data_IF_690565332650
#
_entry.id   IF_690565332650
#
_cell.length_a   1.000
_cell.length_b   1.000
_cell.length_c   1.000
_cell.angle_alpha   90.00
_cell.angle_beta   90.00
_cell.angle_gamma   90.00
#
_symmetry.space_group_name_H-M   'P 1'
#
loop_
_entity.id
_entity.type
_entity.pdbx_description
1 polymer ?
#
# COMPACT_ATOMS: atom_id res chain seq x y z
N UNK A 1 21.28 6.92 6.08
CA UNK A 1 20.96 6.49 7.98
C UNK A 1 21.99 6.32 8.81
N UNK A 2 21.36 5.99 10.20
CA UNK A 2 22.52 5.31 11.13
C UNK A 2 21.75 4.79 11.80
N UNK A 3 21.62 3.31 12.23
CA UNK A 3 20.78 2.34 13.09
C UNK A 3 21.64 2.16 14.36
N UNK A 4 21.38 2.26 15.47
CA UNK A 4 21.91 1.49 16.67
C UNK A 4 20.80 0.94 17.45
N UNK A 5 21.17 -0.61 17.58
CA UNK A 5 20.44 -1.61 17.50
C UNK A 5 21.02 -2.07 19.18
N UNK A 6 20.46 -2.34 20.50
CA UNK A 6 20.69 -3.55 21.63
C UNK A 6 19.60 -4.39 21.96
N UNK A 7 19.82 -5.45 22.24
CA UNK A 7 19.44 -6.59 22.36
C UNK A 7 19.78 -7.54 23.73
N UNK A 8 19.64 -7.68 24.38
CA UNK A 8 19.55 -8.46 26.04
C UNK A 8 19.17 -9.80 26.16
N UNK A 9 19.54 -10.46 26.70
CA UNK A 9 19.64 -12.18 26.90
C UNK A 9 17.96 -11.88 27.51
N UNK A 10 17.75 -10.97 28.76
CA UNK A 10 16.68 -10.99 29.69
C UNK A 10 15.23 -10.42 28.67
N UNK A 11 15.10 -9.92 27.29
CA UNK A 11 14.01 -9.92 26.43
C UNK A 11 14.07 -8.51 26.01
N UNK A 12 15.36 -7.22 26.99
CA UNK A 12 14.89 -5.65 26.74
C UNK A 12 15.88 -5.78 25.04
N UNK A 13 15.15 -4.71 24.32
CA UNK A 13 15.66 -4.34 23.34
C UNK A 13 15.43 -3.11 22.94
N UNK A 14 16.19 -2.04 22.63
CA UNK A 14 16.65 -0.65 22.48
C UNK A 14 17.09 -0.06 21.12
N UNK A 15 17.12 0.60 20.40
CA UNK A 15 17.79 1.36 19.70
C UNK A 15 17.23 2.61 19.20
N UNK A 16 18.03 3.45 18.24
CA UNK A 16 17.96 4.92 17.81
C UNK A 16 18.29 4.68 15.91
N UNK A 17 17.42 5.20 15.56
CA UNK A 17 17.17 5.61 13.85
C UNK A 17 17.44 6.99 13.53
N UNK A 18 18.36 7.27 12.77
CA UNK A 18 18.78 8.55 11.99
C UNK A 18 18.57 8.46 10.61
N UNK A 19 17.69 9.22 10.26
CA UNK A 19 17.68 8.97 8.32
C UNK A 19 17.52 10.44 8.14
N UNK A 20 18.47 10.89 6.99
CA UNK A 20 18.58 11.97 6.58
C UNK A 20 18.09 11.43 5.11
N UNK A 21 17.26 12.40 4.44
CA UNK A 21 16.86 12.28 3.09
C UNK A 21 16.82 13.66 2.60
N UNK A 22 17.39 13.92 1.69
CA UNK A 22 17.50 14.74 0.22
C UNK A 22 16.96 14.45 -1.12
N UNK A 23 16.26 14.93 -1.51
CA UNK A 23 15.83 14.87 -3.23
C UNK A 23 15.84 16.58 -3.81
N UNK A 24 16.63 17.04 -4.55
CA UNK A 24 16.59 18.08 -4.93
C UNK A 24 16.17 17.62 -6.46
N UNK A 25 15.78 18.63 -6.82
CA UNK A 25 14.66 18.66 -8.81
C UNK A 25 14.79 19.53 -9.39
N UNK A 26 15.32 19.76 -10.15
CA UNK A 26 15.07 21.22 -11.15
C UNK A 26 14.48 20.60 -12.62
N UNK A 27 13.69 21.21 -13.07
CA UNK A 27 12.74 21.14 -14.24
C UNK A 27 12.33 22.36 -15.10
N UNK A 28 12.83 22.38 -15.88
CA UNK A 28 12.17 23.31 -17.50
C UNK A 28 10.99 22.79 -17.74
N UNK A 29 9.84 24.07 -17.87
CA UNK A 29 8.74 23.74 -18.43
C UNK A 29 8.94 24.61 -19.34
N UNK A 30 8.52 24.44 -20.86
CA UNK A 30 8.10 25.30 -21.66
C UNK A 30 6.65 25.06 -22.24
N UNK A 31 5.25 26.21 -22.26
CA UNK A 31 4.36 26.11 -22.68
C UNK A 31 3.93 27.33 -23.64
N UNK A 32 3.65 26.28 -24.85
CA UNK A 32 3.85 27.42 -26.49
C UNK A 32 2.08 27.49 -26.18
N UNK A 33 1.68 28.46 -26.42
CA UNK A 33 -0.17 28.75 -26.77
C UNK A 33 0.40 29.88 -27.60
N UNK A 34 -0.42 29.12 -28.77
CA UNK A 34 -0.55 30.11 -30.02
C UNK A 34 0.09 30.82 -30.28
N UNK A 35 0.47 32.58 -29.37
CA UNK A 35 0.92 33.63 -29.64
C UNK A 35 1.94 33.51 -28.53
N UNK A 36 1.94 33.10 -27.49
CA UNK A 36 2.60 32.94 -25.84
C UNK A 36 3.47 31.95 -25.73
N UNK A 37 4.89 32.51 -25.72
CA UNK A 37 5.64 31.08 -25.35
C UNK A 37 6.14 31.63 -23.63
N UNK A 38 5.51 30.93 -22.77
CA UNK A 38 6.10 30.88 -21.49
C UNK A 38 6.80 29.80 -20.98
N UNK A 39 7.91 29.78 -20.62
CA UNK A 39 9.32 29.41 -20.03
C UNK A 39 9.33 29.18 -18.49
N UNK A 40 9.31 28.46 -17.55
CA UNK A 40 9.43 27.95 -16.27
C UNK A 40 10.67 27.58 -15.86
N UNK A 41 11.32 28.05 -15.17
CA UNK A 41 12.17 26.72 -14.13
C UNK A 41 12.30 26.81 -12.95
N UNK A 42 11.96 25.86 -12.43
CA UNK A 42 11.57 24.85 -11.32
C UNK A 42 12.51 24.02 -10.43
N UNK A 43 12.87 24.72 -9.39
CA UNK A 43 14.11 24.20 -8.53
C UNK A 43 13.16 23.75 -6.97
N UNK A 44 13.30 22.71 -6.88
CA UNK A 44 12.88 21.99 -5.79
C UNK A 44 13.95 21.49 -4.55
N UNK A 45 13.87 20.93 -3.65
CA UNK A 45 14.20 20.07 -2.53
C UNK A 45 13.75 19.68 -1.64
N UNK A 46 13.42 18.43 -1.55
CA UNK A 46 12.74 17.83 -0.06
C UNK A 46 13.77 17.42 0.63
N UNK A 47 13.57 18.21 1.90
CA UNK A 47 15.14 17.62 3.11
C UNK A 47 14.62 17.31 3.99
N UNK A 48 14.54 16.15 4.75
CA UNK A 48 13.76 15.54 5.73
C UNK A 48 14.82 14.85 6.76
N UNK A 49 15.06 15.46 8.22
CA UNK A 49 16.00 15.16 9.14
C UNK A 49 14.64 14.22 10.08
N UNK A 50 14.75 12.89 10.02
CA UNK A 50 14.34 11.96 10.86
C UNK A 50 14.51 11.06 11.79
N UNK A 51 14.61 11.53 13.53
CA UNK A 51 15.23 10.59 14.83
C UNK A 51 13.67 9.89 15.20
N UNK A 52 14.64 8.23 15.18
CA UNK A 52 13.33 7.40 16.03
C UNK A 52 14.55 6.79 17.43
N UNK A 53 13.96 6.45 18.32
CA UNK A 53 14.13 5.79 19.64
C UNK A 53 12.87 4.86 19.94
N UNK A 54 13.49 4.03 20.41
CA UNK A 54 12.42 2.81 21.09
C UNK A 54 13.16 1.94 21.85
N UNK A 55 12.08 1.97 22.88
CA UNK A 55 12.67 0.61 24.02
C UNK A 55 11.54 -0.32 24.04
N UNK A 56 11.96 -1.69 24.14
CA UNK A 56 10.65 -2.80 23.98
C UNK A 56 11.27 -4.09 25.37
N UNK A 57 10.30 -4.32 25.94
CA UNK A 57 10.42 -4.99 26.76
C UNK A 57 9.30 -6.79 26.52
N UNK A 58 10.12 -7.76 26.34
CA UNK A 58 9.77 -9.33 26.20
C UNK A 58 9.28 -9.92 27.60
N UNK A 59 8.81 -10.24 28.47
CA UNK A 59 8.86 -11.06 29.74
C UNK A 59 8.08 -12.67 28.75
N UNK A 60 8.66 -13.67 28.70
CA UNK A 60 7.87 -14.83 28.90
C UNK A 60 8.10 -15.34 30.13
N UNK A 61 6.88 -15.53 30.59
CA UNK A 61 6.09 -16.42 32.02
C UNK A 61 6.23 -17.89 31.92
N UNK A 62 6.19 -18.35 32.59
CA UNK A 62 5.50 -19.92 33.06
C UNK A 62 4.37 -20.04 32.61
N UNK A 63 4.16 -21.27 31.84
CA UNK A 63 2.92 -21.80 31.35
C UNK A 63 2.21 -21.00 30.17
N UNK A 64 3.18 -20.60 29.24
CA UNK A 64 3.53 -19.87 27.96
C UNK A 64 2.50 -18.78 27.47
N UNK A 65 2.68 -18.06 28.93
CA UNK A 65 2.32 -16.33 28.80
C UNK A 65 3.04 -15.74 28.20
N UNK A 66 3.34 -14.78 27.36
CA UNK A 66 3.99 -13.73 27.31
C UNK A 66 3.39 -12.49 26.98
N UNK A 67 4.33 -11.29 27.64
CA UNK A 67 3.76 -9.98 28.18
C UNK A 67 4.96 -9.19 27.44
N UNK A 68 4.51 -8.18 26.58
CA UNK A 68 5.33 -7.31 25.57
C UNK A 68 4.76 -5.35 26.26
N UNK A 69 5.85 -4.76 26.36
CA UNK A 69 5.16 -3.79 26.35
C UNK A 69 6.54 -2.65 25.67
N UNK A 70 6.13 -1.43 25.37
CA UNK A 70 7.81 -0.32 24.81
C UNK A 70 7.00 0.76 24.59
N UNK A 71 7.59 1.66 24.45
CA UNK A 71 7.52 3.31 24.06
C UNK A 71 8.35 2.99 22.46
N UNK A 72 7.74 3.77 21.61
CA UNK A 72 8.44 4.77 20.58
C UNK A 72 8.44 6.23 21.03
N UNK A 73 9.21 6.94 20.08
CA UNK A 73 9.21 8.36 19.93
C UNK A 73 10.12 8.59 18.73
N UNK A 74 9.85 9.37 17.82
CA UNK A 74 9.96 9.70 16.30
C UNK A 74 9.77 10.92 16.47
N UNK A 75 10.56 11.94 16.09
CA UNK A 75 10.77 13.28 15.87
C UNK A 75 10.96 13.57 14.07
N UNK A 76 10.56 14.27 13.57
CA UNK A 76 11.23 14.75 12.04
C UNK A 76 10.99 15.87 11.90
N UNK A 77 12.11 16.24 10.80
CA UNK A 77 11.76 18.05 10.72
C UNK A 77 12.05 17.98 9.25
N UNK A 78 10.89 18.52 8.75
CA UNK A 78 11.08 18.70 7.03
C UNK A 78 11.31 20.45 6.76
N UNK A 79 12.40 20.31 6.18
CA UNK A 79 12.78 21.67 5.42
C UNK A 79 12.79 21.64 4.12
N UNK A 80 11.53 21.63 3.18
CA UNK A 80 11.25 21.57 1.73
C UNK A 80 11.76 23.04 1.41
N UNK A 81 11.65 23.31 -0.02
CA UNK A 81 11.44 24.17 -0.62
C UNK A 81 11.18 24.21 -2.17
N UNK A 82 10.41 25.42 -2.68
CA UNK A 82 10.01 25.00 -4.07
C UNK A 82 9.86 26.26 -4.67
N UNK A 83 11.10 26.43 -5.59
CA UNK A 83 10.76 27.94 -6.26
C UNK A 83 10.74 27.41 -7.99
N UNK A 84 9.27 28.87 -8.04
CA UNK A 84 9.31 28.70 -9.85
C UNK A 84 10.11 30.31 -10.28
N UNK A 85 10.93 30.28 -11.27
CA UNK A 85 11.24 31.31 -12.13
C UNK A 85 10.93 31.31 -13.23
N UNK A 86 10.32 32.58 -13.74
CA UNK A 86 10.13 32.93 -15.00
C UNK A 86 11.48 32.39 -15.93
N UNK A 87 11.39 31.53 -16.88
CA UNK A 87 12.32 31.16 -17.66
C UNK A 87 13.61 32.08 -18.48
N UNK A 88 12.88 33.27 -19.16
CA UNK A 88 13.61 33.99 -19.82
C UNK A 88 14.24 35.23 -18.42
N UNK A 89 13.56 35.58 -17.73
CA UNK A 89 14.02 36.42 -16.72
C UNK A 89 14.70 36.51 -15.69
N UNK A 90 14.69 35.33 -15.38
CA UNK A 90 14.73 34.42 -13.93
C UNK A 90 14.65 35.18 -12.72
N UNK A 91 13.47 35.82 -13.01
CA UNK A 91 12.51 36.06 -11.90
C UNK A 91 11.31 35.45 -11.03
N UNK A 92 11.40 35.49 -9.66
CA UNK A 92 10.86 34.68 -8.88
C UNK A 92 9.45 34.73 -9.24
N UNK A 93 8.87 33.69 -9.78
CA UNK A 93 7.01 33.88 -9.66
C UNK A 93 6.83 33.59 -8.25
N UNK A 94 6.51 34.11 -7.05
CA UNK A 94 5.92 34.23 -5.29
C UNK A 94 4.78 33.15 -5.22
N UNK A 95 3.44 33.50 -6.27
CA UNK A 95 2.37 32.78 -5.96
C UNK A 95 2.46 31.39 -5.86
N UNK A 96 3.98 30.51 -6.84
CA UNK A 96 3.63 29.19 -6.59
C UNK A 96 5.30 28.69 -5.58
N UNK A 97 5.86 29.67 -5.33
CA UNK A 97 7.04 29.68 -4.40
C UNK A 97 7.24 29.39 -3.19
N UNK A 98 7.48 28.52 -2.57
CA UNK A 98 7.25 28.61 -0.61
C UNK A 98 8.67 27.41 -0.22
N UNK A 99 8.91 28.05 0.71
CA UNK A 99 9.60 27.36 1.74
C UNK A 99 8.86 26.78 2.63
N UNK A 100 8.83 25.50 3.12
CA UNK A 100 7.97 24.43 4.37
C UNK A 100 9.33 24.42 5.26
N UNK A 101 8.85 25.25 6.57
CA UNK A 101 9.55 24.59 7.63
C UNK A 101 8.34 23.68 8.41
N UNK A 102 8.33 22.35 8.75
CA UNK A 102 7.67 21.38 9.49
C UNK A 102 8.06 20.50 10.49
N UNK A 103 7.91 20.45 11.57
CA UNK A 103 7.87 19.77 12.66
C UNK A 103 6.89 18.71 13.20
N UNK A 104 7.23 17.73 13.15
CA UNK A 104 6.64 16.62 13.91
C UNK A 104 7.17 15.97 15.12
N UNK A 105 6.68 15.23 15.87
CA UNK A 105 6.60 14.27 16.74
C UNK A 105 5.34 12.86 17.01
N UNK A 106 5.89 11.80 16.93
CA UNK A 106 5.05 10.94 17.46
C UNK A 106 5.36 10.07 18.97
N UNK A 107 4.62 10.06 19.71
CA UNK A 107 5.27 8.87 20.67
C UNK A 107 4.36 7.92 21.27
N UNK A 108 4.23 6.80 20.87
CA UNK A 108 3.72 5.68 21.02
C UNK A 108 4.09 4.95 22.12
N UNK A 109 3.39 4.51 22.83
CA UNK A 109 3.29 3.61 24.01
C UNK A 109 2.35 2.50 23.90
N UNK A 110 2.60 1.08 24.14
CA UNK A 110 2.22 -0.14 23.97
C UNK A 110 2.54 -1.07 24.93
N UNK A 111 0.97 -2.03 25.15
CA UNK A 111 1.23 -3.02 26.39
C UNK A 111 0.68 -3.83 25.55
N UNK A 112 1.42 -5.68 25.70
CA UNK A 112 0.35 -6.72 25.04
C UNK A 112 0.41 -7.76 25.80
N UNK A 113 -0.02 -8.59 25.65
CA UNK A 113 -0.46 -9.82 26.32
C UNK A 113 -0.59 -11.16 25.71
N UNK A 114 0.17 -12.36 25.42
CA UNK A 114 0.07 -13.39 24.44
C UNK A 114 -0.24 -14.89 25.03
N UNK A 115 -1.28 -15.79 25.27
CA UNK A 115 -0.98 -16.81 26.15
C UNK A 115 -2.01 -18.05 25.22
N UNK A 116 -1.38 -18.64 25.19
CA UNK A 116 -1.78 -20.54 24.62
C UNK A 116 -2.49 -21.28 25.96
N UNK A 117 -3.83 -21.50 25.85
CA UNK A 117 -4.69 -22.07 26.40
C UNK A 117 -4.61 -23.75 26.03
N UNK A 118 -3.72 -24.42 26.35
CA UNK A 118 -3.57 -25.61 25.96
C UNK A 118 -3.24 -26.08 24.63
N UNK A 119 -3.36 -26.81 23.80
CA UNK A 119 -3.05 -26.52 22.14
C UNK A 119 -4.54 -26.42 21.68
N UNK A 120 -5.38 -26.02 21.85
CA UNK A 120 -6.63 -25.73 20.89
C UNK A 120 -7.06 -24.21 21.12
N UNK A 121 -6.65 -23.13 21.77
CA UNK A 121 -6.63 -22.08 21.84
C UNK A 121 -5.66 -21.14 21.93
N UNK A 122 -5.21 -20.12 21.60
CA UNK A 122 -4.70 -19.13 21.66
C UNK A 122 -5.23 -17.44 21.52
N UNK A 123 -4.45 -16.57 22.26
CA UNK A 123 -5.08 -15.64 22.23
C UNK A 123 -4.00 -14.19 22.26
N UNK A 124 -4.30 -13.12 21.74
CA UNK A 124 -3.17 -12.00 21.95
C UNK A 124 -4.22 -10.63 22.01
N UNK A 125 -3.86 -10.00 23.06
CA UNK A 125 -4.78 -8.32 22.90
C UNK A 125 -3.01 -7.37 23.35
N UNK A 126 -3.00 -6.48 22.44
CA UNK A 126 -2.58 -5.35 22.84
C UNK A 126 -3.30 -3.95 22.43
N UNK A 127 -2.83 -3.10 23.34
CA UNK A 127 -3.26 -1.50 23.09
C UNK A 127 -1.84 -0.50 22.67
N UNK A 128 -2.14 0.07 21.76
CA UNK A 128 -1.01 1.19 21.55
C UNK A 128 -2.35 2.55 21.94
N UNK A 129 -1.02 3.58 22.81
CA UNK A 129 -1.43 4.48 23.08
C UNK A 129 -0.84 5.57 21.95
N UNK A 130 -0.97 6.57 21.19
CA UNK A 130 -0.25 7.07 19.98
C UNK A 130 -0.47 8.58 20.24
N UNK A 131 0.40 9.64 20.52
CA UNK A 131 0.46 11.01 20.77
C UNK A 131 0.91 11.45 19.42
N UNK A 132 0.23 12.16 18.49
CA UNK A 132 1.42 12.41 17.45
C UNK A 132 0.50 14.44 17.80
N UNK A 133 1.62 15.01 17.18
CA UNK A 133 2.24 16.38 17.27
C UNK A 133 2.03 16.80 15.91
N UNK A 134 1.95 17.82 15.35
CA UNK A 134 2.38 18.75 13.75
C UNK A 134 1.81 20.14 14.06
N UNK A 135 2.33 20.81 13.71
CA UNK A 135 2.22 22.22 13.85
C UNK A 135 1.33 23.46 15.00
N UNK A 136 1.76 22.51 16.05
CA UNK A 136 0.41 23.23 17.14
C UNK A 136 -0.70 22.40 17.92
N UNK A 137 -0.71 21.07 16.72
CA UNK A 137 -1.80 20.69 16.93
C UNK A 137 -1.51 19.18 17.91
N UNK A 138 -2.22 18.91 18.59
CA UNK A 138 -2.22 17.35 19.38
C UNK A 138 -3.09 16.84 18.89
N UNK A 139 -2.93 15.32 18.86
CA UNK A 139 -4.00 14.20 18.38
C UNK A 139 -3.71 12.67 19.31
N UNK A 140 -4.29 12.42 20.05
CA UNK A 140 -4.36 11.01 20.66
C UNK A 140 -5.29 10.47 20.14
N UNK A 141 -4.61 8.59 20.01
CA UNK A 141 -5.10 8.01 19.56
C UNK A 141 -4.84 6.74 19.72
N UNK A 142 -6.09 5.52 20.25
CA UNK A 142 -5.55 4.31 20.69
C UNK A 142 -5.67 3.45 19.89
N UNK A 143 -4.98 2.43 19.79
CA UNK A 143 -4.78 1.24 18.90
C UNK A 143 -4.46 0.25 19.49
N UNK A 144 -6.07 -0.63 19.63
CA UNK A 144 -6.24 -1.96 19.75
C UNK A 144 -5.92 -2.90 19.26
N UNK A 145 -5.30 -3.98 19.10
CA UNK A 145 -5.57 -5.71 19.03
C UNK A 145 -5.61 -6.76 19.32
N UNK A 146 -6.23 -7.48 18.83
CA UNK A 146 -7.02 -8.55 18.93
C UNK A 146 -7.05 -10.19 18.21
N UNK A 147 -5.60 -10.93 18.39
CA UNK A 147 -6.09 -12.41 17.59
C UNK A 147 -5.80 -13.33 18.53
N UNK A 148 -7.11 -14.33 17.81
CA UNK A 148 -7.64 -15.32 18.68
C UNK A 148 -7.57 -16.23 17.22
N UNK A 149 -6.42 -17.43 17.74
CA UNK A 149 -6.65 -18.62 17.16
C UNK A 149 -7.43 -20.02 17.93
N UNK A 150 -8.22 -20.60 17.29
CA UNK A 150 -9.35 -21.88 17.58
C UNK A 150 -9.46 -22.75 16.91
N UNK A 151 -8.67 -24.19 17.42
CA UNK A 151 -8.35 -25.38 16.81
C UNK A 151 -9.60 -26.40 17.65
N UNK A 152 -10.86 -26.60 16.91
CA UNK A 152 -11.52 -27.13 17.96
C UNK A 152 -11.41 -29.11 17.63
N UNK A 153 -10.81 -29.14 16.84
CA UNK A 153 -10.68 -30.47 15.67
C UNK A 153 -9.41 -30.52 14.85
N UNK A 154 -8.79 -31.72 14.88
CA UNK A 154 -7.97 -31.73 13.49
C UNK A 154 -8.37 -31.61 12.05
N UNK A 155 -8.07 -30.53 11.73
CA UNK A 155 -7.78 -29.76 10.27
C UNK A 155 -8.87 -28.41 10.61
N UNK A 156 -9.51 -28.41 11.32
CA UNK A 156 -10.51 -27.15 11.83
C UNK A 156 -9.74 -25.97 12.46
N UNK A 157 -9.42 -24.80 11.67
CA UNK A 157 -9.34 -23.67 12.27
C UNK A 157 -9.89 -22.64 12.19
N UNK A 158 -10.07 -22.08 13.13
CA UNK A 158 -11.61 -20.42 13.24
C UNK A 158 -10.45 -19.31 13.52
N UNK A 159 -9.94 -18.26 13.01
CA UNK A 159 -8.78 -17.16 13.37
C UNK A 159 -9.92 -15.90 13.47
N UNK A 160 -9.96 -15.27 14.39
CA UNK A 160 -10.15 -13.76 14.57
C UNK A 160 -9.00 -12.97 14.69
N UNK A 161 -9.25 -11.72 13.79
CA UNK A 161 -8.24 -10.80 14.49
C UNK A 161 -8.93 -9.36 14.18
N UNK A 162 -8.92 -8.17 15.13
CA UNK A 162 -8.99 -7.01 15.31
C UNK A 162 -7.78 -6.37 15.09
N UNK A 163 -7.47 -5.52 14.11
CA UNK A 163 -6.17 -4.69 14.14
C UNK A 163 -6.92 -3.19 13.94
N UNK A 164 -6.34 -2.12 14.49
CA UNK A 164 -6.12 -0.93 14.10
C UNK A 164 -4.81 -0.39 14.22
N UNK A 165 -4.82 0.41 13.04
CA UNK A 165 -3.48 1.69 12.93
C UNK A 165 -3.67 2.65 12.58
N UNK A 166 -3.04 3.60 12.28
CA UNK A 166 -2.98 4.82 11.27
C UNK A 166 -1.90 4.78 10.17
N UNK A 167 -2.34 5.85 9.14
CA UNK A 167 -1.66 5.83 7.63
C UNK A 167 -1.24 7.51 7.68
N UNK A 168 0.06 8.11 7.91
CA UNK A 168 0.23 9.35 7.62
C UNK A 168 0.23 9.34 6.43
N UNK A 169 -0.16 10.45 5.88
CA UNK A 169 0.51 11.70 4.47
C UNK A 169 1.85 11.43 4.35
N UNK A 170 2.29 11.43 2.96
CA UNK A 170 3.67 11.84 2.65
C UNK A 170 4.02 13.33 3.24
N UNK A 171 5.16 13.63 3.31
CA UNK A 171 5.64 15.03 3.40
C UNK A 171 5.11 16.04 2.48
N UNK A 172 5.49 15.03 0.92
CA UNK A 172 5.16 16.00 -0.12
C UNK A 172 3.44 16.34 -0.50
N UNK A 173 3.07 15.45 0.00
CA UNK A 173 1.34 15.66 0.02
C UNK A 173 0.81 17.25 0.67
N UNK A 174 1.70 17.06 2.02
CA UNK A 174 1.02 18.06 2.96
C UNK A 174 1.97 19.60 2.61
N UNK A 175 2.77 19.69 1.37
CA UNK A 175 3.41 21.21 0.93
C UNK A 175 2.22 21.75 0.18
N UNK A 176 1.88 23.11 0.25
CA UNK A 176 0.94 23.66 -0.02
C UNK A 176 1.34 24.47 -1.61
N UNK A 177 2.12 23.48 -2.53
CA UNK A 177 2.64 23.81 -3.50
C UNK A 177 1.46 23.25 -4.78
N UNK A 178 1.84 23.76 -5.79
CA UNK A 178 1.14 23.24 -7.28
C UNK A 178 2.55 22.65 -7.89
N UNK A 179 2.44 21.40 -8.25
CA UNK A 179 3.49 20.98 -9.57
C UNK A 179 2.63 21.00 -10.82
N UNK A 180 3.49 21.34 -11.63
CA UNK A 180 2.57 21.25 -13.21
C UNK A 180 3.17 20.08 -13.44
N UNK A 181 2.70 18.93 -13.83
CA UNK A 181 2.88 17.93 -14.49
C UNK A 181 3.11 17.81 -16.02
N UNK A 182 2.34 18.82 -16.82
CA UNK A 182 2.05 19.42 -17.78
C UNK A 182 1.33 20.18 -18.30
N UNK A 183 1.01 20.94 -19.55
CA UNK A 183 0.46 21.93 -19.20
C UNK A 183 -0.98 22.38 -19.04
N UNK A 184 -1.77 20.70 -18.39
CA UNK A 184 -3.26 21.11 -18.51
C UNK A 184 -3.51 19.91 -17.16
N UNK A 185 -1.97 19.20 -16.67
CA UNK A 185 -2.38 18.76 -15.43
C UNK A 185 -1.29 19.04 -13.88
N UNK A 186 -2.35 19.61 -12.97
CA UNK A 186 -1.78 20.43 -11.81
C UNK A 186 -1.27 19.56 -10.97
N UNK A 187 -0.62 18.93 -9.74
CA UNK A 187 -1.01 18.22 -8.97
C UNK A 187 -0.59 19.26 -7.58
N UNK A 188 -1.57 19.54 -6.85
CA UNK A 188 -1.35 20.37 -5.29
C UNK A 188 -1.44 19.78 -4.58
N UNK A 189 -0.31 20.03 -3.41
CA UNK A 189 -0.40 19.65 -1.98
C UNK A 189 -1.75 20.16 -0.70
N UNK A 190 -2.01 19.42 0.01
CA UNK A 190 -2.73 19.50 1.30
C UNK A 190 -2.19 20.02 1.78
N UNK A 191 -1.79 21.02 2.90
CA UNK A 191 -2.08 21.39 4.08
C UNK A 191 -2.65 20.63 5.67
N UNK A 192 -4.04 20.58 4.73
CA UNK A 192 -4.84 20.28 5.90
C UNK A 192 -4.80 18.69 5.89
N UNK A 193 -4.26 18.16 5.07
CA UNK A 193 -4.58 16.16 4.73
C UNK A 193 -4.53 16.28 6.20
N UNK A 194 -5.44 15.26 7.00
CA UNK A 194 -5.53 14.35 8.04
C UNK A 194 -4.87 12.70 7.60
N UNK A 195 -3.94 12.90 8.67
CA UNK A 195 -3.83 10.97 9.01
C UNK A 195 -4.97 10.06 9.12
N UNK A 196 -5.37 9.14 8.55
CA UNK A 196 -6.45 8.47 8.34
C UNK A 196 -6.12 7.27 9.42
N UNK A 197 -6.99 6.70 10.16
CA UNK A 197 -7.15 5.62 10.93
C UNK A 197 -8.19 4.54 10.03
N UNK A 198 -7.66 3.20 10.47
CA UNK A 198 -7.92 1.82 9.40
C UNK A 198 -8.46 1.03 10.79
N UNK A 199 -9.35 -0.27 11.21
CA UNK A 199 -9.84 -0.65 11.36
C UNK A 199 -10.11 -1.98 11.07
N UNK A 200 -9.79 -3.23 11.46
CA UNK A 200 -10.17 -4.11 10.58
C UNK A 200 -10.52 -5.30 11.03
N UNK A 201 -11.57 -5.97 11.08
CA UNK A 201 -11.85 -6.96 11.44
C UNK A 201 -12.04 -8.34 10.59
N UNK A 202 -11.34 -9.40 10.78
CA UNK A 202 -11.22 -10.51 9.77
C UNK A 202 -11.59 -11.49 11.08
N UNK A 203 -12.47 -12.43 10.47
CA UNK A 203 -12.95 -13.72 10.50
C UNK A 203 -12.77 -14.64 9.73
N UNK A 204 -11.69 -15.74 10.29
CA UNK A 204 -11.54 -17.05 8.87
C UNK A 204 -11.94 -18.58 9.42
N UNK A 205 -12.14 -19.11 8.38
CA UNK A 205 -12.05 -20.40 8.80
C UNK A 205 -11.29 -21.50 8.16
N UNK A 206 -10.69 -22.03 8.10
CA UNK A 206 -9.72 -22.92 7.64
C UNK A 206 -10.36 -24.59 7.74
N UNK A 207 -10.36 -25.00 6.77
CA UNK A 207 -10.32 -26.43 6.99
C UNK A 207 -9.62 -27.24 6.14
N UNK A 208 -8.40 -28.08 6.89
CA UNK A 208 -7.20 -28.96 6.47
C UNK A 208 -6.34 -28.09 5.90
N UNK A 209 -6.19 -26.93 6.04
CA UNK A 209 -5.53 -25.64 5.28
C UNK A 209 -5.63 -25.71 3.63
N UNK A 210 -6.88 -25.98 3.16
CA UNK A 210 -7.06 -26.16 1.93
C UNK A 210 -8.08 -25.56 1.35
N UNK A 211 -8.92 -25.19 2.50
CA UNK A 211 -10.29 -24.62 1.94
C UNK A 211 -10.15 -23.30 2.87
N UNK A 212 -10.74 -22.47 2.80
CA UNK A 212 -10.67 -21.05 3.40
C UNK A 212 -12.21 -20.32 3.24
N UNK A 213 -12.87 -19.66 4.29
CA UNK A 213 -14.47 -18.89 3.96
C UNK A 213 -13.76 -17.68 5.21
N UNK A 214 -13.68 -16.67 4.93
CA UNK A 214 -13.80 -15.85 5.49
C UNK A 214 -14.40 -14.20 5.35
N UNK A 215 -14.68 -13.25 6.76
CA UNK A 215 -15.44 -11.97 6.31
C UNK A 215 -14.24 -10.91 7.04
N UNK A 216 -14.04 -10.31 6.04
CA UNK A 216 -13.54 -9.05 6.11
C UNK A 216 -14.10 -7.62 6.45
N UNK A 217 -14.69 -6.87 7.66
CA UNK A 217 -15.00 -5.68 7.60
C UNK A 217 -13.42 -4.98 7.83
N UNK A 218 -13.54 -3.53 7.20
CA UNK A 218 -12.69 -2.54 7.09
C UNK A 218 -13.18 -1.00 6.62
N UNK A 219 -13.47 -0.18 8.11
CA UNK A 219 -13.67 1.23 8.20
C UNK A 219 -12.46 1.82 9.00
N UNK A 220 -12.09 2.93 7.86
CA UNK A 220 -11.01 3.66 7.35
C UNK A 220 -11.72 5.34 7.95
N UNK A 221 -11.65 5.91 8.52
CA UNK A 221 -12.21 7.58 8.73
C UNK A 221 -11.02 8.34 8.42
N UNK A 222 -11.21 9.41 7.58
CA UNK A 222 -10.66 10.53 7.26
C UNK A 222 -9.55 9.51 6.00
N UNK A 223 -10.25 8.53 5.42
CA UNK A 223 -9.54 7.67 4.39
C UNK A 223 -8.85 8.85 3.26
N UNK A 224 -7.48 9.12 3.01
CA UNK A 224 -7.03 10.14 2.23
C UNK A 224 -6.69 9.59 0.89
N UNK A 225 -7.07 10.02 -0.28
CA UNK A 225 -6.72 9.65 -1.57
C UNK A 225 -6.41 10.74 -2.84
N UNK A 226 -5.53 10.79 -3.85
CA UNK A 226 -5.96 11.69 -4.87
C UNK A 226 -6.94 11.48 -5.75
N UNK A 227 -7.88 12.76 -5.75
CA UNK A 227 -8.76 13.04 -6.82
C UNK A 227 -8.47 14.29 -7.19
N UNK A 228 -9.07 13.98 -9.02
CA UNK A 228 -8.62 15.08 -9.66
C UNK A 228 -10.19 15.67 -9.79
N UNK A 229 -9.75 17.41 -10.05
CA UNK A 229 -10.99 18.27 -10.59
C UNK A 229 -10.68 19.10 -11.25
N UNK A 230 -11.45 18.87 -12.39
CA UNK A 230 -11.26 20.03 -13.41
C UNK A 230 -11.46 21.70 -13.64
N UNK A 231 -11.09 22.38 -13.09
CA UNK A 231 -11.02 23.34 -12.76
C UNK A 231 -11.87 24.42 -13.40
N UNK A 232 -12.99 25.53 -12.75
CA UNK A 232 -13.68 26.12 -13.78
C UNK A 232 -13.29 27.02 -14.63
N UNK A 233 -11.96 27.90 -14.18
CA UNK A 233 -11.44 29.05 -14.23
C UNK A 233 -10.60 28.79 -15.93
N UNK A 234 -10.36 27.64 -15.99
CA UNK A 234 -8.73 27.23 -17.13
C UNK A 234 -9.20 25.90 -17.36
N UNK A 235 -8.61 25.54 -18.74
CA UNK A 235 -8.36 24.47 -19.26
C UNK A 235 -7.11 23.52 -18.34
N UNK A 236 -7.48 23.51 -17.48
CA UNK A 236 -7.15 22.23 -16.39
C UNK A 236 -7.36 21.57 -15.37
N UNK A 237 -6.68 20.26 -15.00
CA UNK A 237 -7.44 18.99 -13.86
C UNK A 237 -5.77 19.46 -12.88
N UNK A 238 -6.84 19.58 -11.67
CA UNK A 238 -5.72 19.49 -10.64
C UNK A 238 -5.87 18.29 -10.07
N UNK A 239 -4.99 17.81 -9.40
CA UNK A 239 -5.49 16.56 -8.77
C UNK A 239 -4.62 16.47 -7.41
N UNK A 240 -5.24 16.49 -6.32
CA UNK A 240 -5.01 16.81 -4.77
C UNK A 240 -5.77 16.03 -4.31
N UNK A 241 -4.84 15.44 -2.90
CA UNK A 241 -5.22 14.79 -2.04
C UNK A 241 -6.24 15.00 -1.16
N UNK A 242 -7.02 14.67 -0.51
CA UNK A 242 -8.07 14.95 0.10
C UNK A 242 -8.58 13.74 0.94
N UNK A 243 -9.37 13.85 2.12
CA UNK A 243 -9.68 13.36 3.41
C UNK A 243 -11.06 13.31 3.06
N UNK A 244 -11.56 11.42 2.71
CA UNK A 244 -12.64 11.11 2.59
C UNK A 244 -13.83 11.77 3.99
N UNK A 245 -14.55 11.49 4.04
CA UNK A 245 -15.51 11.42 5.61
C UNK A 245 -15.41 9.53 5.91
N UNK A 246 -15.25 8.89 5.17
CA UNK A 246 -14.55 7.30 5.20
C UNK A 246 -15.22 6.85 4.31
N UNK A 247 -14.12 5.79 4.20
CA UNK A 247 -14.16 4.30 3.42
C UNK A 247 -14.83 3.41 4.36
N UNK A 248 -15.55 2.46 3.88
CA UNK A 248 -16.32 0.93 4.27
C UNK A 248 -16.02 0.12 3.45
N UNK A 249 -15.42 -0.88 3.78
CA UNK A 249 -14.98 -2.58 3.09
C UNK A 249 -15.91 -3.59 3.43
N UNK A 250 -16.68 -3.97 3.23
CA UNK A 250 -16.76 -5.29 3.78
C UNK A 250 -16.38 -6.29 2.48
N UNK A 251 -15.72 -7.53 2.96
CA UNK A 251 -14.98 -8.76 2.05
C UNK A 251 -15.70 -10.16 2.31
N UNK A 252 -15.89 -10.95 1.48
CA UNK A 252 -16.30 -12.21 1.25
C UNK A 252 -15.33 -12.78 1.00
N UNK A 253 -14.09 -13.70 1.63
CA UNK A 253 -13.59 -14.50 1.07
C UNK A 253 -13.15 -15.81 0.60
N UNK A 254 -13.22 -16.43 -0.36
CA UNK A 254 -13.05 -17.83 0.01
C UNK A 254 -11.82 -18.44 -0.67
N UNK A 255 -10.45 -19.62 -0.31
CA UNK A 255 -10.07 -20.19 -0.64
C UNK A 255 -10.22 -21.53 -1.31
N UNK A 256 -9.99 -22.41 -2.33
CA UNK A 256 -9.83 -23.97 -2.14
C UNK A 256 -8.13 -24.00 -3.48
N UNK A 257 -8.04 -25.15 -2.26
CA UNK A 257 -7.36 -26.09 -3.27
C UNK A 257 -7.40 -27.07 -3.91
N UNK A 258 -6.91 -27.74 -4.80
CA UNK A 258 -7.35 -28.77 -5.40
C UNK A 258 -6.20 -29.46 -6.10
N UNK A 259 -6.73 -31.34 -5.95
CA UNK A 259 -5.30 -31.45 -6.74
C UNK A 259 -6.14 -33.14 -7.67
N UNK A 260 -5.95 -32.85 -8.66
CA UNK A 260 -6.63 -34.01 -9.91
C UNK A 260 -5.32 -35.04 -10.11
N UNK A 261 -5.56 -36.02 -9.60
CA UNK A 261 -4.36 -36.99 -9.49
C UNK A 261 -3.40 -36.65 -9.16
N UNK A 262 -2.16 -37.21 -9.87
CA UNK A 262 -0.79 -36.80 -9.79
C UNK A 262 -0.08 -35.34 -10.80
N UNK A 263 -1.34 -35.30 -11.36
CA UNK A 263 -0.99 -34.14 -12.94
C UNK A 263 -1.37 -32.96 -12.76
N UNK A 264 -2.50 -32.45 -12.07
CA UNK A 264 -3.12 -31.31 -11.60
C UNK A 264 -3.35 -30.55 -10.67
N UNK A 265 -2.88 -29.70 -9.57
CA UNK A 265 -2.51 -28.75 -8.66
C UNK A 265 -3.43 -27.50 -9.04
N UNK A 266 -4.16 -27.34 -8.31
CA UNK A 266 -5.04 -26.17 -8.88
C UNK A 266 -5.17 -25.13 -7.35
N UNK A 267 -5.46 -23.67 -7.67
CA UNK A 267 -6.10 -22.83 -6.16
C UNK A 267 -6.88 -22.03 -6.83
N UNK A 268 -7.90 -21.84 -6.56
CA UNK A 268 -8.15 -20.45 -6.67
C UNK A 268 -9.01 -19.97 -5.21
N UNK A 269 -8.90 -18.44 -5.48
CA UNK A 269 -9.59 -17.40 -4.50
C UNK A 269 -10.56 -16.39 -5.81
N UNK A 270 -11.65 -16.92 -4.21
CA UNK A 270 -12.49 -15.29 -4.73
C UNK A 270 -13.08 -14.96 -3.36
N UNK A 271 -13.20 -13.12 -3.85
CA UNK A 271 -13.18 -11.57 -3.39
C UNK A 271 -14.38 -11.81 -3.67
N UNK A 272 -15.64 -11.33 -2.75
CA UNK A 272 -16.97 -10.39 -3.10
C UNK A 272 -16.82 -9.36 -2.01
N UNK A 273 -16.64 -8.30 -2.81
CA UNK A 273 -16.21 -6.71 -2.51
C UNK A 273 -17.19 -5.84 -2.21
N UNK A 274 -17.92 -4.88 -0.76
CA UNK A 274 -18.71 -4.45 -1.08
C UNK A 274 -17.71 -2.84 -0.07
N UNK A 275 -17.86 -2.40 -1.41
CA UNK A 275 -17.26 -0.84 -1.16
C UNK A 275 -18.36 0.35 -0.57
N UNK A 276 -17.94 1.61 0.19
CA UNK A 276 -18.81 2.34 0.37
C UNK A 276 -17.84 3.45 0.36
N UNK A 277 -17.60 4.72 -0.25
CA UNK A 277 -16.81 5.66 0.10
C UNK A 277 -18.10 6.91 -0.18
N UNK A 278 -17.63 7.92 1.02
CA UNK A 278 -18.08 8.99 0.97
C UNK A 278 -17.21 10.49 1.24
N UNK A 279 -17.62 11.39 0.51
CA UNK A 279 -16.87 12.50 0.69
C UNK A 279 -17.91 13.47 0.74
N UNK A 280 -17.95 14.39 1.74
CA UNK A 280 -19.38 15.86 1.70
C UNK A 280 -18.54 16.87 1.50
N UNK A 281 -17.17 17.19 1.55
CA UNK A 281 -16.27 18.57 1.10
C UNK A 281 -15.62 18.63 -0.11
N UNK A 282 -15.97 17.68 -0.95
CA UNK A 282 -14.44 17.53 -2.04
C UNK A 282 -15.28 18.34 -3.08
N UNK A 283 -14.54 19.56 -3.13
CA UNK A 283 -15.44 21.25 -4.28
C UNK A 283 -16.64 21.19 -3.92
N UNK A 284 -17.27 21.22 -5.61
CA UNK A 284 -18.68 21.26 -5.44
C UNK A 284 -19.49 20.31 -5.84
N UNK A 285 -18.70 18.77 -5.67
CA UNK A 285 -18.59 17.24 -6.17
C UNK A 285 -18.74 16.31 -5.06
N UNK A 286 -19.05 16.76 -4.10
CA UNK A 286 -19.62 16.35 -3.36
C UNK A 286 -20.06 14.39 -3.09
N UNK A 287 -20.09 13.04 -2.89
CA UNK A 287 -20.15 12.22 -3.40
C UNK A 287 -20.31 11.20 -1.83
N UNK A 288 -21.69 10.26 -2.03
CA UNK A 288 -21.67 9.19 -1.26
C UNK A 288 -22.17 7.89 -2.16
N UNK A 289 -21.40 7.39 -1.76
CA UNK A 289 -21.41 5.80 -3.43
C UNK A 289 -20.93 4.27 -2.85
N UNK A 290 -21.39 3.58 -3.40
CA UNK A 290 -21.19 2.11 -3.18
C UNK A 290 -21.31 1.24 -4.16
N UNK A 291 -20.45 -0.19 -4.41
CA UNK A 291 -20.61 -1.12 -5.23
C UNK A 291 -19.93 -2.00 -4.53
N UNK A 292 -20.72 -3.38 -5.22
CA UNK A 292 -19.99 -4.67 -5.10
C UNK A 292 -19.44 -4.66 -6.28
N UNK A 293 -18.51 -5.44 -5.94
CA UNK A 293 -17.13 -6.25 -6.95
C UNK A 293 -16.65 -7.58 -6.89
N UNK A 294 -16.42 -8.29 -7.61
CA UNK A 294 -15.73 -9.58 -8.12
C UNK A 294 -14.60 -9.61 -8.16
N UNK A 295 -13.63 -10.63 -7.55
CA UNK A 295 -12.56 -10.58 -7.66
C UNK A 295 -11.92 -12.08 -7.92
N UNK A 296 -11.50 -12.80 -8.94
CA UNK A 296 -11.32 -13.82 -8.86
C UNK A 296 -9.49 -14.52 -9.14
N UNK A 297 -9.00 -15.40 -8.79
CA UNK A 297 -7.84 -15.31 -9.11
C UNK A 297 -7.76 -16.83 -8.76
N UNK A 298 -6.80 -17.79 -9.70
CA UNK A 298 -6.47 -19.29 -10.01
C UNK A 298 -5.37 -18.90 -10.25
N UNK A 299 -4.78 -20.29 -9.98
CA UNK A 299 -3.42 -20.71 -10.29
C UNK A 299 -3.50 -22.02 -10.45
N UNK A 300 -2.70 -23.04 -11.36
CA UNK A 300 -3.60 -24.01 -11.67
C UNK A 300 -1.74 -24.70 -12.59
N UNK A 301 -1.01 -25.77 -11.85
CA UNK A 301 0.19 -26.15 -12.26
C UNK A 301 -0.34 -27.70 -12.67
N UNK A 302 0.53 -27.70 -13.73
CA UNK A 302 0.17 -29.17 -14.43
C UNK A 302 1.92 -29.71 -15.00
N UNK A 303 1.61 -31.21 -14.60
CA UNK A 303 2.78 -32.08 -14.76
C UNK A 303 3.19 -32.43 -15.56
N UNK A 304 3.05 -32.11 -16.74
CA UNK A 304 3.27 -32.41 -17.77
C UNK A 304 3.91 -33.68 -18.66
N UNK A 305 5.60 -33.99 -17.83
CA UNK A 305 6.04 -35.18 -17.79
C UNK A 305 6.92 -34.88 -16.45
N UNK A 306 7.38 -36.05 -16.01
CA UNK A 306 7.82 -36.41 -14.70
C UNK A 306 9.41 -36.67 -14.99
N UNK A 307 9.80 -37.10 -16.50
CA UNK A 307 11.18 -37.59 -17.09
C UNK A 307 10.60 -37.55 -18.30
N UNK A 308 11.13 -36.46 -19.04
CA UNK A 308 11.96 -34.88 -18.63
C UNK A 308 11.07 -34.33 -17.68
N UNK A 309 11.86 -33.30 -16.72
CA UNK A 309 10.65 -32.79 -15.68
C UNK A 309 10.32 -31.60 -16.20
N UNK A 310 8.56 -31.90 -16.90
CA UNK A 310 7.97 -30.69 -17.85
C UNK A 310 7.05 -30.06 -16.59
N UNK A 311 6.90 -29.10 -16.33
CA UNK A 311 5.15 -28.55 -15.75
C UNK A 311 5.11 -27.33 -16.40
N UNK A 312 3.81 -27.58 -16.83
CA UNK A 312 2.58 -26.34 -17.17
C UNK A 312 2.23 -25.44 -16.38
N UNK A 313 1.66 -24.11 -16.16
CA UNK A 313 1.16 -23.21 -15.45
C UNK A 313 0.32 -22.33 -16.00
N UNK A 314 -0.94 -22.40 -15.67
CA UNK A 314 -2.11 -21.39 -16.27
C UNK A 314 -2.59 -20.49 -14.87
N UNK A 315 -2.72 -19.58 -14.88
CA UNK A 315 -2.99 -18.58 -14.10
C UNK A 315 -4.36 -17.25 -14.83
N UNK A 316 -4.70 -17.20 -13.81
CA UNK A 316 -6.14 -16.29 -14.16
C UNK A 316 -6.64 -15.10 -13.42
N UNK A 317 -6.89 -13.83 -13.11
CA UNK A 317 -6.98 -12.84 -12.47
C UNK A 317 -7.98 -11.96 -13.50
N UNK A 318 -9.31 -12.13 -12.43
CA UNK A 318 -10.27 -11.21 -13.18
C UNK A 318 -11.00 -10.34 -11.85
N UNK A 319 -11.00 -9.21 -12.41
CA UNK A 319 -12.30 -7.97 -11.22
C UNK A 319 -13.20 -7.72 -12.19
N UNK A 320 -14.40 -7.49 -11.54
CA UNK A 320 -15.42 -6.89 -12.29
C UNK A 320 -15.47 -5.41 -12.19
N UNK A 321 -16.46 -4.79 -12.54
CA UNK A 321 -16.52 -3.52 -12.32
C UNK A 321 -16.38 -2.70 -10.86
N UNK A 322 -15.74 -1.88 -10.63
CA UNK A 322 -15.49 -0.85 -8.91
C UNK A 322 -15.38 0.17 -9.41
N UNK A 323 -15.38 0.72 -7.98
CA UNK A 323 -15.28 1.89 -7.54
C UNK A 323 -14.11 2.77 -6.84
N UNK A 324 -13.63 3.40 -7.61
CA UNK A 324 -12.73 4.81 -6.37
C UNK A 324 -13.27 5.66 -6.06
N UNK A 325 -13.92 6.38 -5.29
CA UNK A 325 -14.64 7.34 -5.05
C UNK A 325 -15.39 7.90 -5.94
N UNK A 326 -14.94 9.14 -7.03
CA UNK A 326 -16.09 9.50 -8.19
C UNK A 326 -15.29 8.85 -9.49
N UNK A 327 -14.41 7.54 -9.17
CA UNK A 327 -14.18 7.26 -10.07
C UNK A 327 -14.98 5.66 -10.46
N UNK A 328 -15.19 5.38 -12.25
CA UNK A 328 -16.05 4.11 -12.40
C UNK A 328 -14.50 3.34 -12.81
N UNK A 329 -13.99 1.82 -12.43
CA UNK A 329 -13.12 1.17 -13.10
C UNK A 329 -14.02 0.21 -13.63
N UNK A 330 -13.04 0.05 -15.26
CA UNK A 330 -13.57 -1.00 -16.29
C UNK A 330 -13.24 -2.39 -15.41
N UNK A 331 -13.87 -3.29 -15.97
CA UNK A 331 -13.54 -4.71 -15.51
C UNK A 331 -11.99 -5.28 -15.61
N UNK A 332 -11.36 -6.06 -15.65
CA UNK A 332 -10.07 -6.45 -15.96
C UNK A 332 -9.93 -7.57 -15.98
N UNK A 333 -9.41 -8.33 -17.13
CA UNK A 333 -8.76 -10.08 -17.06
C UNK A 333 -7.69 -10.30 -17.38
N UNK A 334 -6.62 -11.34 -16.76
CA UNK A 334 -5.12 -11.41 -17.03
C UNK A 334 -5.31 -12.77 -17.01
N UNK A 335 -4.80 -13.51 -18.04
CA UNK A 335 -4.46 -14.55 -18.02
C UNK A 335 -2.46 -14.94 -19.17
N UNK A 336 -2.30 -15.80 -17.71
CA UNK A 336 -1.11 -16.09 -18.10
C UNK A 336 -0.28 -17.04 -18.25
N UNK A 337 -0.03 -17.87 -18.98
CA UNK A 337 0.84 -19.24 -18.61
C UNK A 337 2.13 -19.62 -19.21
N UNK A 338 2.89 -20.08 -18.32
CA UNK A 338 4.19 -20.81 -18.59
C UNK A 338 4.83 -22.24 -18.45
N UNK A 339 5.56 -22.47 -19.48
CA UNK A 339 6.34 -23.67 -19.55
C UNK A 339 7.72 -23.57 -18.93
N UNK A 340 7.36 -25.10 -18.47
CA UNK A 340 9.05 -25.15 -17.41
C UNK A 340 9.49 -26.25 -17.45
N UNK A 341 10.83 -26.25 -18.26
CA UNK A 341 11.50 -27.56 -18.21
C UNK A 341 13.24 -27.28 -16.90
N UNK A 342 12.90 -28.54 -16.30
CA UNK A 342 14.20 -28.81 -15.40
C UNK A 342 14.81 -30.00 -15.56
N UNK A 343 16.57 -29.78 -15.52
CA UNK A 343 17.47 -30.61 -16.09
C UNK A 343 16.93 -32.00 -15.05
N UNK A 344 17.58 -33.15 -15.19
CA UNK A 344 17.34 -34.60 -14.56
C UNK A 344 18.49 -34.30 -13.10
N UNK A 345 19.38 -33.44 -12.76
CA UNK A 345 20.24 -32.79 -11.81
C UNK A 345 19.66 -31.92 -11.32
N UNK A 346 19.00 -31.11 -11.95
CA UNK A 346 17.95 -30.06 -10.45
C UNK A 346 18.45 -28.56 -10.90
N UNK A 347 19.73 -29.03 -11.76
CA UNK A 347 20.84 -27.84 -11.61
C UNK A 347 20.36 -26.83 -12.91
N UNK A 348 20.00 -26.94 -13.66
CA UNK A 348 19.44 -26.25 -15.21
C UNK A 348 17.61 -26.17 -15.25
N UNK A 349 17.49 -24.65 -15.32
CA UNK A 349 15.86 -25.03 -15.69
C UNK A 349 15.43 -23.50 -16.45
N UNK A 350 14.61 -23.58 -17.63
CA UNK A 350 14.31 -23.32 -18.42
C UNK A 350 12.95 -22.53 -18.54
N UNK A 351 12.78 -21.63 -18.85
CA UNK A 351 10.90 -21.34 -18.61
C UNK A 351 10.69 -20.48 -19.95
N UNK A 352 9.53 -20.59 -20.39
CA UNK A 352 8.74 -19.90 -21.20
C UNK A 352 7.71 -19.12 -20.50
N UNK A 353 7.45 -18.15 -20.39
CA UNK A 353 6.08 -17.47 -19.56
C UNK A 353 5.43 -16.50 -21.19
N UNK A 354 4.52 -16.46 -20.74
CA UNK A 354 3.71 -15.58 -21.50
C UNK A 354 2.56 -14.65 -20.40
N UNK A 355 2.64 -13.48 -20.15
CA UNK A 355 1.62 -12.83 -19.44
C UNK A 355 0.94 -12.29 -20.23
N UNK A 356 -0.35 -11.94 -19.82
CA UNK A 356 -1.15 -11.21 -20.34
C UNK A 356 -1.60 -11.76 -21.73
N UNK A 357 -1.46 -12.90 -22.14
CA UNK A 357 -1.94 -13.49 -23.44
C UNK A 357 -3.01 -12.85 -24.20
N UNK A 358 -3.97 -12.52 -23.69
CA UNK A 358 -5.13 -12.04 -24.10
C UNK A 358 -4.96 -10.76 -24.43
N UNK A 359 -4.34 -9.95 -23.55
CA UNK A 359 -4.17 -8.44 -23.92
C UNK A 359 -5.03 -7.36 -23.32
N UNK A 360 -5.82 -8.28 -21.90
CA UNK A 360 -6.82 -7.49 -21.45
C UNK A 360 -7.22 -6.95 -19.68
N UNK A 361 -5.79 -6.78 -19.72
CA UNK A 361 -5.29 -6.00 -18.29
C UNK A 361 -5.50 -4.50 -18.51
N UNK A 362 -5.51 -3.74 -19.33
CA UNK A 362 -5.70 -2.44 -18.99
C UNK A 362 -6.92 -2.12 -18.74
N UNK A 363 -6.95 -1.16 -17.96
CA UNK A 363 -7.96 -0.57 -17.20
C UNK A 363 -8.38 0.63 -17.61
N UNK A 364 -9.58 1.19 -17.55
CA UNK A 364 -10.13 2.37 -18.13
C UNK A 364 -11.04 2.55 -16.60
N UNK A 365 -10.78 4.27 -16.45
CA UNK A 365 -11.21 4.53 -15.60
C UNK A 365 -12.06 5.61 -16.20
N UNK A 366 -13.17 6.06 -15.50
CA UNK A 366 -14.15 7.48 -15.96
C UNK A 366 -14.66 7.66 -15.13
N UNK A 367 -14.62 8.92 -15.10
CA UNK A 367 -15.41 9.99 -13.65
C UNK A 367 -16.22 11.01 -14.60
N UNK A 368 -17.48 10.43 -14.17
CA UNK A 368 -18.88 11.16 -14.70
C UNK A 368 -19.50 11.90 -13.65
N UNK A 369 -19.48 12.88 -12.39
CA UNK A 369 -19.83 13.41 -11.61
C UNK A 369 -20.15 15.04 -11.68
N UNK A 370 -20.95 15.35 -11.21
CA UNK A 370 -21.93 16.82 -11.24
C UNK A 370 -21.48 17.30 -12.86
N UNK A 371 -20.25 18.51 -12.53
CA UNK A 371 -19.83 18.57 -14.15
C UNK A 371 -18.53 17.90 -14.33
N UNK A 372 -17.84 17.91 -13.51
CA UNK A 372 -16.85 16.93 -13.94
C UNK A 372 -16.96 15.60 -14.64
N UNK A 373 -16.05 15.60 -16.05
CA UNK A 373 -15.92 14.53 -16.76
C UNK A 373 -14.30 14.30 -17.58
N UNK A 374 -14.12 12.91 -17.34
CA UNK A 374 -12.79 12.91 -17.31
C UNK A 374 -12.99 11.39 -17.57
N UNK A 375 -12.38 10.72 -18.87
CA UNK A 375 -11.85 9.39 -19.30
C UNK A 375 -10.38 8.96 -19.23
N UNK A 376 -9.64 8.21 -18.76
CA UNK A 376 -8.71 7.82 -18.50
C UNK A 376 -8.35 6.43 -18.60
N UNK A 377 -7.31 6.15 -20.28
CA UNK A 377 -7.26 4.88 -20.77
C UNK A 377 -5.86 4.34 -19.83
N UNK A 378 -5.58 3.51 -19.54
CA UNK A 378 -4.26 3.03 -19.21
C UNK A 378 -3.63 2.08 -19.45
N UNK A 379 -3.39 2.20 -20.98
CA UNK A 379 -2.33 1.81 -21.94
C UNK A 379 -0.78 0.89 -21.22
N UNK A 380 -1.43 -0.46 -20.70
CA UNK A 380 0.18 -0.50 -19.68
C UNK A 380 0.95 -1.79 -20.85
N UNK A 381 1.88 -1.83 -21.10
CA UNK A 381 2.66 -3.20 -21.76
C UNK A 381 2.89 -3.87 -21.13
N UNK A 382 1.37 -4.59 -20.31
CA UNK A 382 1.44 -5.91 -20.01
C UNK A 382 1.39 -7.13 -20.23
N UNK A 383 1.30 -7.17 -21.86
CA UNK A 383 1.72 -8.35 -22.86
C UNK A 383 2.71 -8.36 -22.92
N UNK A 384 3.53 -9.46 -22.25
CA UNK A 384 4.97 -10.01 -22.26
C UNK A 384 5.49 -11.23 -22.37
N UNK A 385 6.24 -11.65 -23.30
CA UNK A 385 6.90 -13.14 -23.62
C UNK A 385 8.61 -13.09 -22.90
N UNK A 386 8.51 -14.06 -22.25
CA UNK A 386 9.60 -14.21 -21.57
C UNK A 386 10.36 -15.35 -21.69
N UNK A 387 11.72 -15.63 -22.07
CA UNK A 387 12.40 -16.73 -22.08
C UNK A 387 13.24 -16.39 -20.84
N UNK A 388 13.62 -17.48 -19.79
CA UNK A 388 14.99 -17.20 -18.74
C UNK A 388 15.51 -18.98 -18.84
N UNK A 389 16.93 -18.65 -18.49
CA UNK A 389 17.56 -19.70 -18.96
C UNK A 389 18.57 -19.44 -17.19
N UNK A 390 18.37 -20.56 -16.39
CA UNK A 390 18.76 -20.60 -14.81
C UNK A 390 19.41 -21.65 -14.77
N UNK A 391 20.43 -21.56 -14.51
CA UNK A 391 21.72 -22.63 -13.98
C UNK A 391 22.33 -22.36 -12.36
N UNK A 392 22.17 -23.01 -11.54
CA UNK A 392 22.77 -22.97 -10.19
C UNK A 392 24.07 -23.77 -10.19
N UNK A 393 25.23 -22.49 -10.12
CA UNK A 393 26.45 -22.74 -9.49
C UNK A 393 26.68 -22.30 -8.38
N UNK A 394 27.43 -22.83 -7.64
CA UNK A 394 28.20 -22.48 -6.12
C UNK A 394 27.28 -22.22 -4.77
N UNK A 395 27.26 -22.55 -3.85
CA UNK A 395 26.80 -22.63 -2.24
C UNK A 395 26.05 -21.24 -1.80
N UNK A 396 26.19 -19.84 -1.60
CA UNK A 396 26.10 -18.94 -1.75
C UNK A 396 25.30 -18.74 -0.47
N UNK A 397 25.24 -18.21 0.29
CA UNK A 397 24.21 -18.14 1.78
C UNK A 397 24.22 -16.25 1.66
N UNK A 398 23.11 -15.69 1.53
CA UNK A 398 22.37 -14.81 1.83
C UNK A 398 22.37 -14.08 2.90
N UNK A 399 23.28 -12.93 2.95
CA UNK A 399 23.03 -12.31 4.47
C UNK A 399 21.62 -11.08 4.53
N UNK A 400 21.10 -11.53 5.59
CA UNK A 400 19.81 -10.50 6.31
C UNK A 400 20.00 -9.03 5.91
N UNK A 401 19.64 -8.52 5.45
CA UNK A 401 20.01 -7.05 5.38
C UNK A 401 18.62 -6.25 6.50
N UNK A 402 19.10 -5.33 7.71
CA UNK A 402 17.58 -4.84 8.25
C UNK A 402 16.89 -3.59 7.06
N UNK A 403 15.97 -3.84 6.91
CA UNK A 403 15.29 -2.28 6.19
C UNK A 403 14.93 -1.35 7.02
N UNK A 404 14.72 -0.13 5.79
CA UNK A 404 14.61 1.05 7.19
C UNK A 404 12.98 1.68 6.36
N UNK A 405 12.06 1.88 7.83
CA UNK A 405 11.02 2.48 7.12
C UNK A 405 11.43 3.88 6.35
N UNK A 406 10.69 3.67 5.41
CA UNK A 406 10.93 4.59 4.11
C UNK A 406 9.36 5.20 3.40
N UNK A 407 8.32 4.65 4.19
CA UNK A 407 6.68 4.88 3.68
C UNK A 407 6.66 6.06 3.40
N UNK A 408 7.25 7.05 4.60
CA UNK A 408 6.72 8.64 4.11
C UNK A 408 7.19 9.30 3.60
N UNK A 409 8.55 9.01 2.71
CA UNK A 409 9.52 9.76 2.03
C UNK A 409 8.78 9.83 0.29
N UNK A 410 7.44 8.66 0.25
CA UNK A 410 6.57 9.12 -1.37
C UNK A 410 7.86 7.89 -2.83
N UNK A 411 8.42 7.18 -1.54
CA UNK A 411 9.41 5.69 -2.68
C UNK A 411 8.48 4.60 -2.21
#
# INVERSE_FOLDING_TARGET
NVTADYQSSFGLSAGMDFLFFSSPSQTFLQKDMQSVRQTLNYDSNQRINRWLFYANQLHSLQGGTEINYGVKYTTTHDNSYQFYRDGETGALIPDNSEKLLRKEYTLNMYTGASHSFGKKFSAEVSLAAELYHAEGRHSWMLYPTVNTTYTPADGHTLQMSFTSNRKYPAYWQLQPIIQYVDSYTEAHGNPDLKPSSNYSLDLNYLYKNKYMIGVNYNYTPDYFVQLPYQLPDRLAEMNQFVNYDFQKRWTIQTMASYKVGTWWNGRIFAFGLFSHDKNSHFHDIAFDRHKFSVILNTTNTFILSKKPNIIGTLAGFYQSRAIQGVYNLSPICNISTSLQWTSPDGKTKVILKGNDILNTSNMTTRLAWGQQRNRTEMNWDNRSFTFSFLYKFGGYKEKKRTDVDTKRLGR
#
